data_IF_353639438697
#
_entry.id   IF_353639438697
#
_cell.length_a   1.000
_cell.length_b   1.000
_cell.length_c   1.000
_cell.angle_alpha   90.00
_cell.angle_beta   90.00
_cell.angle_gamma   90.00
#
_symmetry.space_group_name_H-M   'P 1'
#
loop_
_entity.id
_entity.type
_entity.pdbx_description
1 polymer ?
#
# COMPACT_ATOMS: atom_id res chain seq x y z
N UNK A 1 -5.88 -2.32 7.38
CA UNK A 1 -5.50 -1.44 8.16
C UNK A 1 -5.75 -0.30 7.49
N UNK A 2 -6.38 1.02 7.38
CA UNK A 2 -5.96 1.88 6.79
C UNK A 2 -5.68 3.46 7.97
N UNK A 3 -5.47 4.56 7.22
CA UNK A 3 -5.45 5.98 8.23
C UNK A 3 -6.33 6.17 9.08
N UNK A 4 -7.41 5.58 8.55
CA UNK A 4 -8.73 5.97 10.11
C UNK A 4 -8.86 4.80 10.76
N UNK A 5 -8.87 3.37 9.90
CA UNK A 5 -9.07 2.21 10.86
C UNK A 5 -7.72 1.08 10.45
N UNK A 6 -7.16 1.49 12.09
CA UNK A 6 -5.74 1.30 11.94
C UNK A 6 -5.61 -0.15 12.64
N UNK A 7 -6.33 -0.95 12.89
CA UNK A 7 -6.58 -1.81 14.08
C UNK A 7 -5.65 -2.55 14.24
N UNK A 8 -4.58 -1.15 15.21
CA UNK A 8 -3.61 -1.50 15.66
C UNK A 8 -3.31 0.01 16.61
N UNK A 9 -2.86 -0.37 17.65
CA UNK A 9 -2.55 0.99 18.27
C UNK A 9 -1.99 2.03 17.45
N UNK A 10 -1.92 3.49 17.86
CA UNK A 10 -1.26 4.45 17.60
C UNK A 10 0.23 4.24 17.30
N UNK A 11 0.92 3.98 18.21
CA UNK A 11 2.37 3.77 18.43
C UNK A 11 2.50 2.87 17.63
N UNK A 12 2.06 1.55 17.79
CA UNK A 12 2.68 0.40 16.82
C UNK A 12 2.30 0.62 14.85
N UNK A 13 1.11 1.61 14.72
CA UNK A 13 0.85 1.99 13.64
C UNK A 13 1.63 2.94 12.80
N UNK A 14 2.10 3.62 13.85
CA UNK A 14 3.44 4.80 13.65
C UNK A 14 4.59 4.20 13.25
N UNK A 15 4.95 3.30 14.30
CA UNK A 15 6.23 2.45 13.77
C UNK A 15 6.31 1.85 13.26
N UNK A 16 5.67 0.74 12.21
CA UNK A 16 4.76 0.07 11.20
C UNK A 16 4.90 1.58 9.71
N UNK A 17 4.66 2.26 10.00
CA UNK A 17 4.72 3.35 8.88
C UNK A 17 6.25 3.85 8.87
N UNK A 18 6.98 3.88 9.42
CA UNK A 18 8.47 4.27 9.85
C UNK A 18 9.24 3.10 9.10
N UNK A 19 9.09 2.26 9.24
CA UNK A 19 9.79 1.05 9.04
C UNK A 19 9.30 0.81 7.46
N UNK A 20 8.55 1.02 6.80
CA UNK A 20 8.17 1.11 5.09
C UNK A 20 8.87 2.54 4.90
N UNK A 21 8.79 3.88 5.56
CA UNK A 21 9.42 5.10 5.27
C UNK A 21 10.67 4.68 5.31
N UNK A 22 11.76 4.11 6.05
CA UNK A 22 12.86 3.46 5.87
C UNK A 22 13.23 2.82 4.98
N UNK A 23 12.58 2.30 4.30
CA UNK A 23 12.19 0.61 2.86
C UNK A 23 12.17 1.97 1.84
N UNK A 24 11.32 2.84 2.00
CA UNK A 24 10.94 3.51 0.60
C UNK A 24 12.12 4.46 0.73
N UNK A 25 13.06 4.80 1.36
CA UNK A 25 14.07 5.53 1.52
C UNK A 25 15.26 5.03 1.00
N UNK A 26 15.58 3.94 1.48
CA UNK A 26 16.25 3.24 0.63
C UNK A 26 16.09 2.70 -0.63
N UNK A 27 15.07 2.52 -0.58
CA UNK A 27 14.69 1.81 -2.45
C UNK A 27 14.86 3.34 -3.03
N UNK A 28 14.17 4.16 -2.92
CA UNK A 28 14.20 5.59 -3.65
C UNK A 28 16.26 6.12 -3.94
N UNK A 29 16.94 6.31 -2.73
CA UNK A 29 17.95 6.29 -3.04
C UNK A 29 18.74 5.49 -3.90
N UNK A 30 18.38 4.32 -3.56
CA UNK A 30 19.37 3.32 -4.24
C UNK A 30 19.07 3.37 -6.20
N UNK A 31 17.13 3.40 -6.32
CA UNK A 31 16.87 4.30 -7.67
C UNK A 31 17.80 5.16 -7.89
N UNK A 32 18.01 6.40 -7.23
CA UNK A 32 18.02 7.39 -7.37
C UNK A 32 19.86 7.55 -7.89
N UNK A 33 20.77 6.47 -6.93
CA UNK A 33 21.68 6.79 -7.43
C UNK A 33 22.16 5.95 -8.75
N UNK A 34 21.42 5.02 -9.58
CA UNK A 34 21.81 4.54 -10.94
C UNK A 34 20.29 5.02 -11.93
N UNK A 35 19.98 5.80 -11.88
CA UNK A 35 18.97 6.75 -12.81
C UNK A 35 19.72 6.47 -14.24
N UNK A 36 20.95 6.13 -14.72
CA UNK A 36 21.11 6.26 -15.65
C UNK A 36 21.45 5.06 -16.65
N UNK A 37 21.22 3.73 -15.49
CA UNK A 37 20.88 2.48 -16.02
C UNK A 37 19.33 2.26 -16.02
N UNK A 38 18.36 3.04 -15.57
CA UNK A 38 17.10 2.64 -15.28
C UNK A 38 16.20 2.97 -16.65
N UNK A 39 15.70 1.80 -17.19
CA UNK A 39 14.97 1.48 -18.25
C UNK A 39 13.61 2.64 -18.07
N UNK A 40 13.40 3.53 -17.87
CA UNK A 40 12.35 4.28 -17.44
C UNK A 40 10.74 3.67 -18.23
N UNK A 41 10.59 3.37 -19.44
CA UNK A 41 9.60 2.65 -19.61
C UNK A 41 8.94 1.47 -18.80
N UNK A 42 10.35 0.75 -18.37
CA UNK A 42 9.60 -0.25 -17.68
C UNK A 42 9.57 0.27 -16.13
N UNK A 43 10.12 1.22 -15.70
CA UNK A 43 9.95 1.57 -14.15
C UNK A 43 8.76 2.14 -14.23
N UNK A 44 8.10 3.18 -15.61
CA UNK A 44 7.01 3.79 -15.35
C UNK A 44 5.84 2.48 -15.28
N UNK A 45 5.86 1.64 -16.40
CA UNK A 45 4.87 0.42 -16.49
C UNK A 45 4.46 -0.24 -15.40
N UNK A 46 5.70 -0.79 -14.32
CA UNK A 46 5.57 -1.21 -13.06
C UNK A 46 5.29 -0.68 -11.83
N UNK A 47 5.69 0.83 -12.11
CA UNK A 47 4.67 1.78 -11.16
C UNK A 47 2.91 1.70 -11.06
N UNK A 48 2.88 2.23 -12.29
CA UNK A 48 1.44 2.52 -13.01
C UNK A 48 0.34 0.98 -12.79
N UNK A 49 0.94 0.10 -13.50
CA UNK A 49 0.06 -0.95 -13.09
C UNK A 49 -0.38 -1.29 -12.07
N UNK A 50 0.24 -1.50 -11.09
CA UNK A 50 -0.63 -1.81 -9.76
C UNK A 50 -1.47 -1.30 -9.04
N UNK A 51 -1.67 0.49 -10.13
CA UNK A 51 -3.10 1.46 -9.16
C UNK A 51 -3.75 0.94 -10.50
N UNK A 52 -3.27 1.22 -11.78
CA UNK A 52 -4.32 0.51 -12.93
C UNK A 52 -5.38 -0.27 -12.67
N UNK A 53 -4.84 -1.37 -12.71
CA UNK A 53 -5.76 -2.92 -12.13
C UNK A 53 -5.85 -3.00 -10.54
N UNK A 54 -5.05 -2.33 -9.80
CA UNK A 54 -5.41 -2.66 -8.22
C UNK A 54 -6.36 -1.90 -7.47
N UNK A 55 -6.58 -0.38 -8.16
CA UNK A 55 -7.23 0.80 -7.31
C UNK A 55 -8.19 1.66 -8.00
N UNK A 56 -7.45 2.20 -9.18
CA UNK A 56 -8.64 3.11 -10.31
C UNK A 56 -9.62 2.64 -10.35
N UNK A 57 -10.02 1.35 -10.39
CA UNK A 57 -10.92 1.03 -11.08
C UNK A 57 -12.23 0.92 -9.67
N UNK A 58 -12.05 0.37 -8.18
CA UNK A 58 -12.20 0.85 -7.45
C UNK A 58 -12.44 1.52 -6.65
N UNK A 59 -11.77 2.62 -6.99
CA UNK A 59 -12.13 4.25 -6.66
C UNK A 59 -13.02 5.01 -7.90
N UNK A 60 -12.86 4.68 -8.98
CA UNK A 60 -13.81 5.17 -10.19
C UNK A 60 -15.35 4.54 -9.79
N UNK A 61 -15.70 3.71 -9.30
CA UNK A 61 -16.83 2.89 -8.43
C UNK A 61 -17.25 3.79 -7.50
N UNK A 62 -16.22 4.13 -6.74
CA UNK A 62 -16.70 4.61 -5.17
C UNK A 62 -16.99 6.09 -5.71
N UNK A 63 -16.38 7.32 -6.41
CA UNK A 63 -16.61 7.82 -7.03
C UNK A 63 -18.39 7.82 -7.62
N UNK A 64 -18.59 6.96 -8.30
CA UNK A 64 -19.88 6.79 -9.08
C UNK A 64 -21.11 6.64 -8.43
N UNK A 65 -20.84 5.51 -7.48
CA UNK A 65 -21.88 5.49 -6.67
C UNK A 65 -21.82 5.04 -5.06
N UNK A 66 -20.83 5.50 -4.64
CA UNK A 66 -20.59 5.24 -3.31
C UNK A 66 -20.06 3.79 -2.81
N UNK A 67 -20.66 2.89 -3.44
CA UNK A 67 -20.56 1.51 -2.92
C UNK A 67 -19.67 0.22 -3.82
N UNK A 68 -18.74 -0.27 -2.86
CA UNK A 68 -17.60 -0.71 -4.23
C UNK A 68 -17.75 -2.04 -3.84
N UNK A 69 -18.25 -2.81 -5.08
CA UNK A 69 -18.17 -4.14 -4.61
C UNK A 69 -16.71 -4.98 -4.63
N UNK A 70 -16.83 -6.08 -3.36
CA UNK A 70 -15.76 -7.02 -3.33
C UNK A 70 -14.69 -7.03 -4.07
N UNK A 71 -15.13 -7.29 -5.60
CA UNK A 71 -14.14 -7.77 -6.75
C UNK A 71 -12.96 -6.45 -6.54
N UNK A 72 -13.12 -5.29 -6.67
CA UNK A 72 -12.17 -4.06 -6.16
C UNK A 72 -11.40 -4.20 -5.36
N UNK A 73 -12.08 -4.66 -4.33
CA UNK A 73 -10.75 -5.00 -2.78
C UNK A 73 -9.83 -6.26 -3.17
N UNK A 74 -10.42 -7.39 -3.60
CA UNK A 74 -9.78 -8.01 -3.77
C UNK A 74 -9.00 -7.96 -5.14
N UNK A 75 -9.04 -7.19 -6.33
CA UNK A 75 -7.92 -6.77 -7.16
C UNK A 75 -6.66 -5.56 -6.32
N UNK A 76 -7.12 -4.82 -5.64
CA UNK A 76 -6.14 -4.02 -4.83
C UNK A 76 -5.55 -5.10 -3.87
N UNK A 77 -6.13 -5.46 -3.46
CA UNK A 77 -5.02 -6.49 -2.34
C UNK A 77 -4.46 -7.53 -3.06
N UNK A 78 -4.66 -8.06 -3.96
CA UNK A 78 -3.63 -8.57 -4.99
C UNK A 78 -2.95 -7.88 -5.62
N UNK A 79 -2.95 -6.60 -6.31
CA UNK A 79 -2.08 -5.83 -6.76
C UNK A 79 -1.64 -5.45 -5.60
N UNK A 80 -1.19 -4.73 -4.33
CA UNK A 80 -0.80 -4.08 -3.64
C UNK A 80 0.01 -5.08 -2.24
N UNK A 81 -0.07 -6.37 -2.60
CA UNK A 81 0.62 -7.88 -2.09
C UNK A 81 2.19 -7.61 -2.21
N UNK A 82 2.79 -7.48 -1.42
CA UNK A 82 4.30 -7.92 -1.34
C UNK A 82 4.79 -9.77 -1.85
N UNK A 83 3.59 -10.33 -1.82
CA UNK A 83 3.59 -11.72 -3.08
C UNK A 83 3.57 -11.76 -4.02
N UNK A 84 2.55 -11.48 -4.26
CA UNK A 84 2.38 -10.60 -6.20
C UNK A 84 3.95 -10.22 -6.67
N UNK A 85 4.01 -9.45 -5.87
CA UNK A 85 4.87 -7.99 -6.43
C UNK A 85 6.11 -8.63 -6.30
N UNK A 86 6.47 -9.57 -5.17
CA UNK A 86 7.81 -10.18 -5.00
C UNK A 86 8.18 -11.85 -6.33
N UNK A 87 6.59 -12.34 -6.84
CA UNK A 87 6.47 -13.01 -7.71
C UNK A 87 6.87 -12.29 -9.39
N UNK A 88 6.32 -11.49 -9.23
CA UNK A 88 6.68 -10.26 -10.27
C UNK A 88 8.08 -9.90 -10.56
N UNK A 89 8.13 -9.80 -9.57
CA UNK A 89 9.88 -9.25 -9.41
C UNK A 89 10.83 -10.47 -9.71
N UNK A 90 10.54 -11.57 -9.19
CA UNK A 90 11.37 -13.19 -9.25
C UNK A 90 11.17 -13.16 -10.65
N UNK A 91 9.90 -13.57 -11.08
CA UNK A 91 10.07 -13.96 -12.58
C UNK A 91 10.50 -13.25 -13.30
N UNK A 92 10.46 -11.46 -13.35
CA UNK A 92 11.46 -10.54 -14.26
C UNK A 92 12.51 -11.23 -14.41
N UNK A 93 13.16 -11.25 -12.91
CA UNK A 93 14.94 -11.26 -12.68
C UNK A 93 14.91 -12.49 -13.65
N UNK A 94 14.47 -13.48 -13.55
CA UNK A 94 14.89 -14.99 -14.01
C UNK A 94 14.85 -14.74 -15.52
N UNK A 95 13.76 -13.95 -16.13
CA UNK A 95 13.67 -14.03 -17.61
C UNK A 95 14.50 -12.54 -18.20
N UNK A 96 14.90 -11.49 -17.54
CA UNK A 96 15.70 -10.51 -17.91
C UNK A 96 16.80 -10.31 -17.10
N UNK A 97 17.27 -10.34 -16.22
CA UNK A 97 17.99 -10.41 -15.04
C UNK A 97 17.64 -9.26 -14.67
N UNK A 98 18.63 -8.65 -13.18
CA UNK A 98 17.85 -7.48 -12.22
C UNK A 98 18.30 -6.01 -13.28
N UNK A 99 17.36 -5.54 -12.43
CA UNK A 99 17.02 -3.80 -13.20
C UNK A 99 16.79 -3.12 -12.11
N UNK A 100 17.47 -1.91 -12.27
CA UNK A 100 16.85 -0.69 -11.31
C UNK A 100 15.66 -0.19 -11.44
N UNK A 101 15.00 -0.43 -11.95
CA UNK A 101 13.78 -0.21 -12.56
C UNK A 101 12.65 -0.61 -11.66
N UNK A 102 13.03 -2.46 -11.05
CA UNK A 102 12.85 -2.76 -10.60
C UNK A 102 11.92 -2.25 -9.04
N UNK A 103 13.19 -1.25 -8.79
CA UNK A 103 13.20 -0.59 -7.51
C UNK A 103 11.83 0.07 -6.97
N UNK A 104 10.99 0.82 -7.99
CA UNK A 104 9.87 1.29 -8.40
C UNK A 104 8.51 0.49 -7.75
N UNK A 105 8.62 -0.52 -7.57
CA UNK A 105 7.54 -1.64 -7.31
C UNK A 105 7.89 -1.51 -5.82
N UNK A 106 8.88 -2.19 -5.01
CA UNK A 106 9.11 -1.32 -3.62
C UNK A 106 8.72 0.12 -3.05
N UNK A 107 9.36 0.93 -4.01
CA UNK A 107 8.85 2.35 -3.55
C UNK A 107 7.20 2.59 -3.60
N UNK A 108 6.78 2.20 -4.56
CA UNK A 108 5.23 2.37 -4.45
C UNK A 108 4.45 1.43 -3.28
N UNK A 109 4.92 0.47 -2.93
CA UNK A 109 4.07 -0.28 -1.99
C UNK A 109 4.71 0.06 -0.45
N UNK A 110 6.13 0.47 -0.32
CA UNK A 110 6.38 0.67 0.65
C UNK A 110 6.05 2.21 0.84
N UNK A 111 5.92 3.35 -0.01
CA UNK A 111 5.51 4.76 0.07
C UNK A 111 4.03 4.92 -0.10
N UNK A 112 3.14 3.91 -0.06
CA UNK A 112 2.21 4.17 0.18
C UNK A 112 1.34 3.89 1.40
N UNK A 113 2.35 2.63 2.07
CA UNK A 113 2.53 1.98 3.56
C UNK A 113 2.91 3.19 4.59
N UNK A 114 3.86 3.89 4.03
CA UNK A 114 4.51 4.75 5.05
C UNK A 114 3.77 6.44 4.71
N UNK A 115 3.46 6.63 3.51
CA UNK A 115 2.96 8.17 3.58
C UNK A 115 1.08 8.16 3.78
N UNK A 116 0.61 7.07 3.14
CA UNK A 116 -0.88 7.28 3.21
C UNK A 116 -1.33 6.40 4.41
N UNK A 117 -0.50 5.52 4.78
CA UNK A 117 -0.83 4.18 5.85
C UNK A 117 -2.43 3.45 5.06
N UNK A 118 -1.93 3.32 3.04
CA UNK A 118 -2.56 2.58 2.96
C UNK A 118 -1.94 0.23 2.62
N UNK A 119 -2.69 -0.02 3.59
CA UNK A 119 -1.82 -1.58 3.49
C UNK A 119 -3.17 -2.15 2.85
N UNK A 120 -3.23 -3.36 3.45
CA UNK A 120 -4.18 -4.14 2.80
C UNK A 120 -5.42 -4.12 2.92
N UNK A 121 -6.42 -3.47 1.68
CA UNK A 121 -8.00 -3.32 2.53
C UNK A 121 -8.72 -4.43 2.92
N UNK A 122 -8.94 -3.78 4.21
CA UNK A 122 -10.38 -4.84 4.79
C UNK A 122 -11.62 -4.95 3.83
N UNK A 123 -12.50 -6.07 3.95
CA UNK A 123 -14.01 -6.23 3.38
C UNK A 123 -14.35 -5.74 4.45
N UNK A 124 -14.52 -5.15 5.70
CA UNK A 124 -15.20 -4.94 6.32
C UNK A 124 -15.54 -3.55 6.80
N UNK A 125 -14.83 -2.80 6.08
CA UNK A 125 -14.77 -1.35 6.19
C UNK A 125 -14.64 -0.40 5.04
N UNK A 126 -15.33 0.39 4.75
CA UNK A 126 -15.23 0.93 3.08
C UNK A 126 -14.28 1.65 2.76
N UNK A 127 -14.21 1.24 1.14
CA UNK A 127 -12.89 1.29 0.14
C UNK A 127 -12.20 2.41 0.77
N UNK A 128 -13.19 3.85 0.50
CA UNK A 128 -12.42 4.85 0.54
C UNK A 128 -12.77 5.31 2.52
N UNK A 129 -12.26 5.09 3.37
CA UNK A 129 -12.21 5.68 4.31
C UNK A 129 -12.40 6.97 4.77
N UNK A 130 -13.66 7.77 5.02
CA UNK A 130 -13.09 8.90 5.62
C UNK A 130 -13.26 9.19 7.43
N UNK A 131 -13.30 8.17 7.93
CA UNK A 131 -13.56 8.18 9.68
C UNK A 131 -13.63 7.12 9.95
N UNK A 132 -13.09 6.81 10.99
CA UNK A 132 -13.30 5.49 11.78
C UNK A 132 -14.48 4.75 11.74
N UNK A 133 -14.75 3.55 11.56
CA UNK A 133 -15.95 2.84 11.64
C UNK A 133 -16.39 3.11 13.46
N UNK A 134 -17.06 3.15 13.61
CA UNK A 134 -17.69 3.29 14.98
C UNK A 134 -17.62 2.00 16.08
N UNK A 135 -17.02 0.60 15.76
CA UNK A 135 -16.77 -0.34 16.55
C UNK A 135 -15.28 0.07 16.48
N UNK A 136 -14.35 0.63 15.59
CA UNK A 136 -13.07 0.64 15.83
C UNK A 136 -12.86 2.39 16.94
N UNK A 137 -13.52 2.94 16.70
CA UNK A 137 -13.57 4.30 17.94
C UNK A 137 -13.97 4.01 19.08
N UNK A 138 -14.50 3.40 18.95
CA UNK A 138 -14.99 2.62 20.63
C UNK A 138 -13.87 1.83 21.11
N UNK A 139 -13.99 0.76 20.45
CA UNK A 139 -12.31 0.17 20.59
C UNK A 139 -11.16 1.10 21.18
N UNK A 140 -10.94 1.72 20.83
CA UNK A 140 -9.46 2.79 21.12
C UNK A 140 -10.22 4.03 22.16
N UNK A 141 -11.31 4.33 22.38
CA UNK A 141 -11.66 5.08 23.06
C UNK A 141 -11.37 3.99 24.83
N UNK A 142 -11.71 2.92 24.50
CA UNK A 142 -11.78 1.75 25.65
C UNK A 142 -10.01 1.27 26.23
N UNK A 143 -9.51 1.33 24.76
CA UNK A 143 -8.40 0.54 25.04
C UNK A 143 -7.46 1.89 25.87
N UNK A 144 -7.46 3.57 25.59
CA UNK A 144 -7.16 4.43 26.31
C UNK A 144 -7.50 4.42 27.61
N UNK A 145 -8.71 3.97 28.18
CA UNK A 145 -9.63 4.60 29.33
C UNK A 145 -8.72 3.18 30.17
N UNK A 146 -8.77 2.13 29.70
CA UNK A 146 -7.77 0.71 30.49
C UNK A 146 -6.46 1.32 30.96
N UNK A 147 -5.80 1.95 29.74
CA UNK A 147 -4.15 2.47 29.94
C UNK A 147 -3.98 3.51 31.03
N UNK A 148 -5.44 4.11 31.46
CA UNK A 148 -5.54 5.57 31.94
C UNK A 148 -5.82 5.41 33.63
N UNK A 149 -6.65 3.94 34.28
CA UNK A 149 -6.78 3.50 35.43
C UNK A 149 -5.89 2.44 35.99
#
# INVERSE_FOLDING_TARGET
MDQANRFATRTAYLLLRLEYGVATAICTVAFLLHLGEVRWWVAIALFAYIDVIGYLPGLYQHIRTGSVPRAYYVLYNVMHSFTTQGIVIGLWVLVFGFEWALLVIPIHLCGDRALFGSFIKSFEVPFEPKHPIPEFAEFEDRLVARASG
#
